data_IF_873335349669
#
_entry.id   IF_873335349669
#
_cell.length_a   1.000
_cell.length_b   1.000
_cell.length_c   1.000
_cell.angle_alpha   90.00
_cell.angle_beta   90.00
_cell.angle_gamma   90.00
#
_symmetry.space_group_name_H-M   'P 1'
#
loop_
_entity.id
_entity.type
_entity.pdbx_description
1 polymer ?
#
# COMPACT_ATOMS: atom_id res chain seq x y z
N UNK A 1 -10.05 -7.88 12.55
CA UNK A 1 -9.33 -7.00 11.43
C UNK A 1 -7.85 -6.16 12.20
N UNK A 2 -6.87 -6.48 11.74
CA UNK A 2 -6.06 -5.51 12.27
C UNK A 2 -6.33 -4.16 11.10
N UNK A 3 -6.45 -3.20 12.27
CA UNK A 3 -6.98 -1.78 12.11
C UNK A 3 -5.84 -1.21 11.57
N UNK A 4 -4.76 -1.12 10.61
CA UNK A 4 -3.50 -0.56 10.44
C UNK A 4 -4.14 0.68 9.62
N UNK A 5 -3.36 2.12 9.35
CA UNK A 5 -3.19 2.99 8.65
C UNK A 5 -1.98 3.32 7.79
N UNK A 6 -1.89 2.99 6.09
CA UNK A 6 -0.67 3.33 6.04
C UNK A 6 -0.71 4.47 5.05
N UNK A 7 0.30 5.42 5.52
CA UNK A 7 0.41 7.17 5.36
C UNK A 7 1.30 7.47 4.06
N UNK A 8 1.33 6.89 3.10
CA UNK A 8 2.68 7.62 2.53
C UNK A 8 2.58 9.08 2.09
N UNK A 9 3.91 10.19 2.34
CA UNK A 9 4.06 11.14 2.64
C UNK A 9 5.02 11.36 1.42
N UNK A 10 4.61 12.43 0.99
CA UNK A 10 5.21 12.27 -0.96
C UNK A 10 6.12 13.75 -0.31
N UNK A 11 7.39 13.40 -1.29
CA UNK A 11 8.78 14.56 -1.11
C UNK A 11 9.43 14.05 -0.03
N UNK A 12 9.23 13.18 0.83
CA UNK A 12 10.07 12.95 2.17
C UNK A 12 10.63 11.65 2.07
N UNK A 13 12.19 11.77 2.98
CA UNK A 13 13.16 10.25 3.05
C UNK A 13 12.62 9.90 4.35
N UNK A 14 13.42 8.66 4.56
CA UNK A 14 13.21 7.64 5.62
C UNK A 14 13.32 8.35 6.60
N UNK A 15 14.71 9.23 6.74
CA UNK A 15 14.96 10.54 7.80
C UNK A 15 13.69 11.09 8.63
N UNK A 16 13.48 11.29 7.59
CA UNK A 16 11.84 12.15 8.20
C UNK A 16 10.65 11.38 8.58
N UNK A 17 10.66 10.28 8.72
CA UNK A 17 9.37 9.38 9.14
C UNK A 17 9.61 9.79 11.28
N UNK A 18 10.48 8.91 11.27
CA UNK A 18 10.60 9.54 13.18
C UNK A 18 10.29 11.08 13.40
N UNK A 19 10.56 12.20 12.49
CA UNK A 19 10.20 13.47 12.82
C UNK A 19 8.80 13.56 12.60
N UNK A 20 8.17 13.25 11.96
CA UNK A 20 6.91 13.40 11.57
C UNK A 20 5.96 12.85 12.50
N UNK A 21 6.04 11.62 12.97
CA UNK A 21 5.79 10.81 14.29
C UNK A 21 5.88 11.53 15.68
N UNK A 22 6.86 12.16 15.39
CA UNK A 22 6.82 13.40 17.05
C UNK A 22 5.94 14.59 16.76
N UNK A 23 6.09 15.13 15.94
CA UNK A 23 5.37 16.03 15.60
C UNK A 23 3.74 15.88 15.66
N UNK A 24 3.20 14.47 15.19
CA UNK A 24 2.03 14.63 15.06
C UNK A 24 1.25 14.18 16.83
N UNK A 25 2.44 13.39 17.50
CA UNK A 25 2.21 13.23 18.95
C UNK A 25 2.27 14.19 19.53
N UNK A 26 2.55 15.54 19.35
CA UNK A 26 2.90 16.99 20.15
C UNK A 26 1.43 17.61 19.50
N UNK A 27 0.98 17.34 18.87
CA UNK A 27 -0.14 18.38 17.96
C UNK A 27 -1.14 17.42 17.92
N UNK A 28 -1.77 15.77 18.56
CA UNK A 28 -2.89 15.32 18.90
C UNK A 28 -2.65 14.61 20.18
N UNK A 29 -2.82 14.35 20.97
CA UNK A 29 -2.46 13.88 22.36
C UNK A 29 -3.49 12.26 21.74
N UNK A 30 -3.96 11.97 21.32
CA UNK A 30 -4.67 10.69 20.71
C UNK A 30 -3.70 10.01 20.60
N UNK A 31 -2.93 10.63 19.60
CA UNK A 31 -1.43 9.74 19.01
C UNK A 31 -0.44 9.71 20.37
N UNK A 32 0.20 8.32 20.10
CA UNK A 32 1.52 8.15 21.22
C UNK A 32 2.33 6.87 20.32
N UNK A 33 3.07 7.09 21.02
CA UNK A 33 4.74 6.18 20.45
C UNK A 33 4.77 4.87 20.98
N UNK A 34 4.92 3.62 20.48
CA UNK A 34 5.45 2.65 21.48
C UNK A 34 6.60 1.86 20.68
N UNK A 35 7.49 1.14 21.73
CA UNK A 35 8.72 0.66 21.48
C UNK A 35 8.43 -0.78 20.37
N UNK A 36 9.38 -0.82 19.54
CA UNK A 36 8.81 -2.04 18.78
C UNK A 36 9.15 -3.27 19.47
N UNK A 37 8.61 -3.99 19.30
CA UNK A 37 9.08 -5.76 19.39
C UNK A 37 10.26 -6.36 19.51
N UNK A 38 11.15 -5.82 18.19
CA UNK A 38 12.44 -6.09 18.27
C UNK A 38 13.28 -4.85 18.94
N UNK A 39 14.20 -5.75 19.76
CA UNK A 39 15.35 -5.37 20.18
C UNK A 39 16.27 -4.38 19.52
N UNK A 40 16.48 -4.79 18.11
CA UNK A 40 17.22 -3.96 17.45
C UNK A 40 16.58 -2.91 16.58
N UNK A 41 15.28 -2.71 16.54
CA UNK A 41 14.81 -1.83 15.80
C UNK A 41 15.01 -0.70 16.53
N UNK A 42 15.17 0.33 15.87
CA UNK A 42 15.50 2.05 15.67
C UNK A 42 14.26 2.87 15.69
N UNK A 43 13.25 2.46 15.34
CA UNK A 43 11.92 3.29 15.17
C UNK A 43 11.09 3.02 15.98
N UNK A 44 10.31 3.65 16.56
CA UNK A 44 9.03 3.77 16.89
C UNK A 44 7.87 3.59 16.02
N UNK A 45 7.00 2.93 16.72
CA UNK A 45 5.52 2.54 16.44
C UNK A 45 4.44 3.61 16.57
N UNK A 46 4.23 4.50 15.93
CA UNK A 46 3.01 5.88 15.90
C UNK A 46 1.49 4.46 16.53
N UNK A 47 0.78 4.39 16.99
CA UNK A 47 -0.77 4.04 17.25
C UNK A 47 -1.71 5.55 17.90
N UNK A 48 -2.72 5.79 17.42
CA UNK A 48 -3.87 6.42 17.83
C UNK A 48 -4.77 5.73 18.24
N UNK A 49 -5.31 6.23 19.61
CA UNK A 49 -6.38 5.90 20.36
C UNK A 49 -8.01 6.13 19.35
N UNK A 50 -8.44 5.16 19.01
CA UNK A 50 -9.67 5.21 18.56
C UNK A 50 -10.85 5.01 19.58
N UNK A 51 -11.80 6.12 19.67
CA UNK A 51 -12.86 6.06 20.67
C UNK A 51 -13.45 4.91 20.88
N UNK A 52 -14.08 4.53 21.84
CA UNK A 52 -14.96 3.46 22.64
C UNK A 52 -13.85 2.42 23.16
N UNK A 53 -14.56 1.27 24.35
CA UNK A 53 -13.54 0.74 25.27
C UNK A 53 -11.98 0.16 24.47
N UNK A 54 -10.82 0.68 24.96
CA UNK A 54 -9.77 0.53 24.52
C UNK A 54 -9.13 0.19 23.01
N UNK A 55 -10.03 0.84 22.37
CA UNK A 55 -10.16 0.60 20.57
C UNK A 55 -8.56 1.50 20.03
N UNK A 56 -7.74 0.81 19.45
CA UNK A 56 -6.60 1.51 19.11
C UNK A 56 -6.17 0.98 17.46
N UNK A 57 -5.58 2.12 16.78
CA UNK A 57 -5.56 1.95 15.18
C UNK A 57 -3.82 2.30 15.26
N UNK A 58 -2.95 1.22 14.48
CA UNK A 58 -1.52 1.18 14.39
C UNK A 58 -1.71 2.34 12.78
N UNK A 59 -0.39 3.37 13.05
CA UNK A 59 -0.46 3.89 11.74
C UNK A 59 0.84 3.97 11.30
N UNK A 60 1.36 3.74 10.32
CA UNK A 60 2.05 3.78 9.64
C UNK A 60 2.88 4.68 8.68
N UNK A 61 4.13 5.65 8.69
CA UNK A 61 4.07 6.92 7.88
C UNK A 61 5.54 6.30 7.39
N UNK A 62 4.75 6.49 5.76
CA UNK A 62 5.95 5.19 4.95
C UNK A 62 6.25 7.13 3.92
N UNK A 63 7.69 6.78 3.70
CA UNK A 63 8.30 7.40 2.90
C UNK A 63 8.48 7.00 1.49
N UNK A 64 8.39 7.71 0.60
CA UNK A 64 8.42 7.01 -1.00
C UNK A 64 10.01 6.90 -1.83
N UNK A 65 9.64 5.58 -1.77
CA UNK A 65 11.12 4.93 -2.00
C UNK A 65 11.44 3.92 -1.25
N UNK A 66 10.77 3.88 0.50
CA UNK A 66 10.83 2.93 0.74
C UNK A 66 9.95 1.76 0.36
N UNK A 67 10.38 0.46 1.02
CA UNK A 67 9.58 -0.53 0.32
C UNK A 67 9.43 -0.51 -0.99
N UNK A 68 10.03 0.15 -1.93
CA UNK A 68 9.99 0.52 -3.43
C UNK A 68 8.49 1.30 -3.53
N UNK A 69 7.67 1.86 -2.78
CA UNK A 69 7.10 2.47 -3.01
C UNK A 69 6.77 4.03 -4.00
N UNK A 70 6.21 4.31 -4.76
CA UNK A 70 6.46 4.82 -5.54
C UNK A 70 6.30 6.65 -5.53
N UNK A 71 6.88 7.47 -6.51
CA UNK A 71 7.21 8.88 -5.79
C UNK A 71 5.72 9.25 -6.76
N UNK A 72 4.10 9.02 -6.15
CA UNK A 72 3.28 9.39 -6.92
C UNK A 72 3.25 11.21 -6.63
N UNK A 73 2.88 11.82 -8.42
CA UNK A 73 3.24 13.20 -8.57
C UNK A 73 1.78 13.82 -7.82
N UNK A 74 1.70 14.91 -7.13
CA UNK A 74 0.39 15.33 -6.48
C UNK A 74 -0.94 15.26 -7.11
N UNK A 75 -0.73 15.51 -8.92
CA UNK A 75 -1.48 15.75 -9.49
C UNK A 75 -2.69 14.41 -9.64
N UNK A 76 -1.58 13.01 -9.57
CA UNK A 76 -2.16 11.93 -9.88
C UNK A 76 -2.62 11.38 -8.52
N UNK A 77 -2.64 12.00 -7.23
CA UNK A 77 -3.41 11.53 -6.03
C UNK A 77 -4.67 11.84 -6.37
N UNK A 78 -5.52 10.40 -5.66
CA UNK A 78 -7.24 10.64 -5.99
C UNK A 78 -7.86 11.09 -4.69
N UNK A 79 -8.53 11.80 -4.70
CA UNK A 79 -8.98 12.63 -3.56
C UNK A 79 -10.47 12.30 -3.79
N UNK A 80 -10.77 11.07 -2.74
CA UNK A 80 -11.90 10.69 -2.29
C UNK A 80 -12.63 11.09 -0.95
N UNK A 81 -14.06 11.51 -1.66
CA UNK A 81 -14.79 12.93 -0.32
C UNK A 81 -15.45 11.61 0.69
N UNK A 82 -15.14 11.66 2.01
CA UNK A 82 -15.19 11.34 3.27
C UNK A 82 -15.55 12.02 4.62
N UNK A 83 -17.45 11.92 4.58
CA UNK A 83 -17.86 13.28 5.44
C UNK A 83 -17.71 14.82 4.66
N UNK A 84 -16.75 15.23 5.54
CA UNK A 84 -16.60 16.69 5.05
C UNK A 84 -15.43 16.88 4.60
N UNK A 85 -14.61 15.46 4.51
CA UNK A 85 -12.95 15.67 4.19
C UNK A 85 -12.95 15.69 2.71
N UNK A 86 -11.85 15.55 1.66
CA UNK A 86 -11.32 14.49 1.03
C UNK A 86 -10.30 14.03 1.18
N UNK A 87 -10.37 13.00 1.34
CA UNK A 87 -9.33 12.00 1.84
C UNK A 87 -8.29 11.38 0.41
N UNK A 88 -7.09 11.94 0.81
CA UNK A 88 -5.88 11.53 -0.30
C UNK A 88 -5.70 9.81 -0.54
N UNK A 89 -6.19 8.93 -1.41
CA UNK A 89 -5.52 8.02 -1.73
C UNK A 89 -4.64 7.81 -2.46
N UNK A 90 -4.03 6.81 -2.60
CA UNK A 90 -3.21 6.02 -3.55
C UNK A 90 -3.62 5.73 -4.85
N UNK A 91 -3.57 6.24 -6.08
CA UNK A 91 -4.31 5.32 -7.25
C UNK A 91 -3.96 4.07 -7.35
N UNK A 92 -5.32 3.73 -8.46
CA UNK A 92 -5.37 2.45 -7.92
C UNK A 92 -4.07 1.34 -8.77
N UNK A 93 -3.77 1.43 -9.69
CA UNK A 93 -2.70 0.66 -9.84
C UNK A 93 -1.79 0.31 -9.15
N UNK A 94 -0.59 1.53 -9.15
CA UNK A 94 0.34 1.29 -7.72
C UNK A 94 -0.47 0.44 -6.72
N UNK A 95 -1.76 1.21 -6.07
CA UNK A 95 -1.92 0.09 -5.01
C UNK A 95 -2.05 -1.54 -5.20
N UNK A 96 -2.20 -1.74 -6.45
CA UNK A 96 -2.72 -2.96 -6.71
C UNK A 96 -1.32 -3.52 -6.63
N UNK A 97 -0.11 -3.28 -7.45
CA UNK A 97 1.00 -3.38 -7.56
C UNK A 97 1.63 -3.91 -6.56
N UNK A 98 1.67 -2.80 -5.32
CA UNK A 98 2.34 -2.95 -4.18
C UNK A 98 1.35 -4.03 -3.07
N UNK A 99 0.43 -4.23 -3.19
CA UNK A 99 -0.48 -5.33 -2.81
C UNK A 99 0.15 -6.80 -3.08
N UNK A 100 0.41 -6.80 -4.44
CA UNK A 100 1.23 -8.08 -5.26
C UNK A 100 2.36 -8.06 -4.54
N UNK A 101 3.40 -6.92 -4.34
CA UNK A 101 4.70 -7.55 -3.77
C UNK A 101 4.32 -7.92 -2.38
N UNK A 102 3.72 -7.12 -1.52
CA UNK A 102 3.26 -7.87 -0.35
C UNK A 102 3.19 -8.96 -0.50
N UNK A 103 2.40 -9.58 -0.69
CA UNK A 103 1.68 -11.15 -0.99
C UNK A 103 3.29 -11.95 -1.41
N UNK A 104 3.94 -11.04 -2.43
CA UNK A 104 5.12 -11.98 -2.99
C UNK A 104 6.62 -12.05 -1.62
N UNK A 105 6.34 -10.72 -1.41
CA UNK A 105 7.33 -10.76 0.35
C UNK A 105 6.82 -11.86 1.22
N UNK A 106 5.27 -11.62 1.45
CA UNK A 106 5.19 -12.52 2.53
C UNK A 106 5.06 -13.90 2.25
N UNK A 107 4.91 -14.67 1.26
CA UNK A 107 5.21 -15.97 1.05
C UNK A 107 6.60 -16.71 1.61
N UNK A 108 7.75 -15.93 1.16
CA UNK A 108 9.13 -16.53 1.55
C UNK A 108 9.98 -15.89 3.02
N UNK A 109 9.25 -15.06 3.18
CA UNK A 109 9.11 -14.27 4.67
C UNK A 109 9.76 -15.61 5.99
N UNK A 110 11.16 -15.20 6.75
CA UNK A 110 11.00 -15.88 7.24
C UNK A 110 10.41 -16.12 8.31
N UNK A 111 9.62 -14.66 9.03
CA UNK A 111 8.69 -14.80 10.08
C UNK A 111 7.14 -15.20 10.17
N UNK A 112 6.83 -16.44 10.70
CA UNK A 112 5.63 -16.96 10.88
C UNK A 112 4.71 -16.06 10.95
N UNK A 113 4.70 -15.19 11.37
CA UNK A 113 3.09 -13.77 11.44
C UNK A 113 3.20 -13.41 10.38
N UNK A 114 4.75 -13.18 9.20
CA UNK A 114 4.29 -12.59 7.82
C UNK A 114 3.93 -13.21 6.82
N UNK A 115 4.22 -14.80 6.69
CA UNK A 115 3.45 -15.93 6.05
C UNK A 115 2.22 -16.05 6.39
N UNK A 116 1.79 -16.20 7.54
CA UNK A 116 0.41 -15.62 8.20
C UNK A 116 -0.35 -15.12 7.20
N UNK A 117 0.07 -13.51 6.81
CA UNK A 117 -0.69 -12.59 6.12
C UNK A 117 -0.96 -13.22 4.79
N UNK A 118 -0.27 -13.87 3.85
CA UNK A 118 -1.04 -14.60 2.34
C UNK A 118 -2.15 -14.73 2.13
N UNK A 119 -2.81 -15.38 2.95
CA UNK A 119 -4.38 -14.95 2.87
C UNK A 119 -5.09 -14.39 2.84
N UNK A 120 -4.71 -13.54 3.37
CA UNK A 120 -5.21 -12.03 3.67
C UNK A 120 -5.13 -11.39 2.02
N UNK A 121 -3.84 -11.19 1.96
CA UNK A 121 -3.41 -10.82 0.55
C UNK A 121 -3.84 -11.30 -0.42
N UNK A 122 -3.73 -12.69 -0.36
CA UNK A 122 -4.62 -13.12 -1.72
C UNK A 122 -6.11 -12.41 -2.13
N UNK A 123 -6.83 -12.63 -0.22
CA UNK A 123 -8.54 -11.77 -0.29
C UNK A 123 -8.61 -10.60 -1.33
N UNK A 124 -7.52 -9.80 -0.45
CA UNK A 124 -7.55 -8.60 -0.81
C UNK A 124 -6.96 -7.84 -2.26
N UNK A 125 -6.31 -8.62 -2.90
CA UNK A 125 -5.82 -9.07 -4.42
C UNK A 125 -7.04 -9.55 -5.15
N UNK A 126 -7.76 -10.29 -4.90
CA UNK A 126 -8.76 -10.92 -5.35
C UNK A 126 -10.21 -9.64 -5.88
N UNK A 127 -10.47 -9.19 -4.51
CA UNK A 127 -11.40 -7.59 -4.44
C UNK A 127 -10.24 -6.26 -4.87
N UNK A 128 -9.53 -6.67 -5.38
CA UNK A 128 -8.75 -5.35 -5.99
C UNK A 128 -8.68 -5.26 -7.32
N UNK A 129 -8.52 -7.00 -8.25
CA UNK A 129 -8.98 -7.03 -9.45
C UNK A 129 -10.63 -7.31 -9.59
N UNK A 130 -11.44 -7.46 -8.71
CA UNK A 130 -12.77 -7.62 -9.21
C UNK A 130 -13.06 -5.75 -9.55
N UNK A 131 -12.55 -4.98 -8.20
CA UNK A 131 -13.01 -3.10 -8.14
C UNK A 131 -12.45 -2.89 -9.61
N UNK A 132 -11.02 -3.31 -10.02
CA UNK A 132 -10.75 -3.00 -11.48
C UNK A 132 -11.64 -3.29 -12.58
N UNK A 133 -11.84 -4.44 -12.98
CA UNK A 133 -13.35 -4.69 -13.53
C UNK A 133 -14.37 -3.60 -14.14
N UNK A 134 -15.48 -3.62 -12.62
CA UNK A 134 -16.10 -2.93 -12.27
C UNK A 134 -15.77 -1.55 -12.53
N UNK A 135 -14.93 -0.95 -12.35
CA UNK A 135 -14.93 0.18 -12.59
C UNK A 135 -13.97 0.34 -13.60
N UNK A 136 -14.04 -0.71 -14.89
CA UNK A 136 -12.95 -0.49 -16.06
C UNK A 136 -11.36 0.09 -15.99
N UNK A 137 -11.03 -0.58 -15.27
CA UNK A 137 -9.55 0.00 -14.88
C UNK A 137 -9.20 -0.98 -15.75
N UNK A 138 -8.82 -0.87 -17.02
CA UNK A 138 -8.19 -2.00 -18.13
C UNK A 138 -7.43 -1.18 -19.00
N UNK A 139 -6.28 -2.28 -19.46
CA UNK A 139 -5.23 -1.49 -20.24
C UNK A 139 -5.87 -1.31 -21.54
N UNK A 140 -6.49 -0.16 -21.85
CA UNK A 140 -6.78 0.01 -23.71
C UNK A 140 -5.78 -0.30 -24.14
N UNK A 141 -6.53 -1.04 -25.12
CA UNK A 141 -5.86 -1.70 -26.26
C UNK A 141 -5.56 -0.71 -27.29
N UNK A 142 -6.28 0.51 -27.56
CA UNK A 142 -6.06 1.14 -28.47
C UNK A 142 -5.05 2.22 -28.21
N UNK A 143 -3.86 1.62 -27.88
CA UNK A 143 -2.80 3.05 -28.18
C UNK A 143 -2.63 3.66 -26.89
N UNK A 144 -3.89 4.31 -26.11
CA UNK A 144 -3.52 5.14 -25.01
C UNK A 144 -2.83 4.42 -23.74
N UNK A 145 -1.55 4.72 -23.63
CA UNK A 145 -1.16 4.47 -22.51
C UNK A 145 -1.83 4.94 -21.70
N UNK A 146 -2.08 3.53 -20.16
CA UNK A 146 -2.61 4.19 -18.64
C UNK A 146 -2.04 5.33 -18.75
N UNK A 147 -2.91 6.45 -18.36
CA UNK A 147 -1.74 7.57 -18.14
C UNK A 147 -1.50 7.25 -17.00
N UNK A 148 -1.63 7.07 -16.36
CA UNK A 148 -0.65 6.45 -14.64
C UNK A 148 0.19 6.12 -14.51
N UNK A 149 0.57 5.31 -15.64
CA UNK A 149 1.64 4.66 -16.00
C UNK A 149 3.19 5.46 -16.11
N UNK A 150 2.99 6.33 -17.18
CA UNK A 150 3.73 7.30 -17.72
C UNK A 150 4.79 7.97 -16.63
N UNK A 151 4.21 8.09 -15.13
CA UNK A 151 4.75 8.38 -14.47
C UNK A 151 5.53 7.72 -13.42
N UNK A 152 5.57 6.52 -13.08
CA UNK A 152 6.02 5.35 -12.70
C UNK A 152 7.26 5.13 -13.16
N UNK A 153 8.38 5.00 -12.61
CA UNK A 153 9.93 4.18 -12.95
C UNK A 153 9.56 3.11 -13.12
N UNK A 154 9.94 2.84 -14.53
CA UNK A 154 10.07 1.48 -15.45
C UNK A 154 10.55 0.84 -14.46
N UNK A 155 11.37 0.55 -13.39
CA UNK A 155 11.56 -0.52 -12.61
C UNK A 155 10.54 -0.77 -11.33
N UNK A 156 10.26 0.55 -11.33
CA UNK A 156 8.71 -0.17 -10.71
C UNK A 156 7.74 -1.15 -11.40
N UNK A 157 7.34 -0.81 -12.49
CA UNK A 157 6.73 -1.34 -13.24
C UNK A 157 7.32 -2.96 -13.42
N UNK A 158 8.43 -3.14 -13.90
CA UNK A 158 8.92 -4.27 -13.96
C UNK A 158 9.14 -5.36 -13.03
N UNK A 159 9.40 -4.93 -12.33
CA UNK A 159 9.14 -5.46 -10.24
C UNK A 159 7.96 -6.26 -10.71
N UNK A 160 6.76 -4.77 -10.67
CA UNK A 160 5.38 -5.30 -10.59
C UNK A 160 4.80 -6.11 -11.47
N UNK A 161 5.44 -6.57 -12.70
CA UNK A 161 5.28 -7.23 -13.66
C UNK A 161 5.47 -8.65 -13.11
N UNK A 162 6.82 -8.65 -12.72
CA UNK A 162 7.44 -10.22 -12.31
C UNK A 162 6.29 -10.53 -11.28
N UNK A 163 6.05 -10.01 -10.03
CA UNK A 163 5.15 -10.14 -9.06
C UNK A 163 4.12 -10.90 -9.20
N UNK A 164 3.09 -10.29 -10.38
CA UNK A 164 1.80 -10.23 -11.15
C UNK A 164 1.96 -11.98 -11.82
N UNK A 165 3.08 -11.97 -12.47
CA UNK A 165 3.52 -13.29 -13.14
C UNK A 165 3.33 -14.07 -12.34
N UNK A 166 4.04 -14.02 -11.31
CA UNK A 166 4.37 -15.13 -10.44
C UNK A 166 3.25 -15.55 -9.75
N UNK A 167 1.89 -14.41 -9.07
CA UNK A 167 0.53 -14.59 -8.50
C UNK A 167 0.05 -15.44 -9.03
N UNK A 168 0.11 -15.24 -10.85
CA UNK A 168 -1.11 -15.60 -11.62
C UNK A 168 -0.51 -17.12 -11.89
N UNK A 169 0.78 -17.33 -11.81
CA UNK A 169 1.09 -18.79 -11.66
C UNK A 169 1.00 -19.43 -10.37
N UNK A 170 0.72 -18.97 -9.35
CA UNK A 170 0.13 -18.98 -8.24
C UNK A 170 -1.50 -19.61 -8.14
N UNK A 171 -2.25 -18.48 -8.86
CA UNK A 171 -3.58 -18.28 -8.84
C UNK A 171 -3.76 -18.23 -10.25
N UNK A 172 -4.08 -19.57 -11.47
CA UNK A 172 -4.34 -19.52 -12.67
C UNK A 172 -5.63 -19.14 -12.88
N UNK A 173 -6.68 -19.17 -12.07
CA UNK A 173 -7.63 -18.48 -11.93
C UNK A 173 -7.58 -16.77 -12.39
N UNK A 174 -7.03 -16.13 -11.66
CA UNK A 174 -6.29 -14.64 -11.84
C UNK A 174 -6.26 -14.16 -13.00
N UNK A 175 -5.49 -14.94 -13.93
CA UNK A 175 -4.84 -14.38 -14.97
C UNK A 175 -5.43 -14.12 -16.13
N UNK A 176 -6.62 -13.83 -16.02
CA UNK A 176 -7.54 -13.37 -17.11
C UNK A 176 -7.70 -11.62 -16.47
N UNK A 177 -8.15 -11.80 -15.63
CA UNK A 177 -8.15 -10.21 -14.72
C UNK A 177 -6.88 -9.58 -14.98
N UNK A 178 -5.83 -10.14 -14.89
CA UNK A 178 -4.15 -9.66 -14.49
C UNK A 178 -3.91 -9.31 -16.18
N UNK A 179 -4.36 -9.89 -17.19
CA UNK A 179 -4.45 -9.58 -18.39
C UNK A 179 -5.35 -8.22 -19.11
N UNK A 180 -6.20 -8.16 -18.15
CA UNK A 180 -6.98 -7.08 -18.34
C UNK A 180 -6.32 -5.91 -17.90
N UNK A 181 -6.05 -5.77 -16.53
CA UNK A 181 -5.24 -4.09 -16.15
C UNK A 181 -3.90 -4.58 -16.22
N UNK A 182 -2.72 -5.19 -16.73
CA UNK A 182 -1.70 -5.34 -16.59
C UNK A 182 -0.71 -6.38 -17.81
N UNK A 183 -0.89 -7.27 -17.30
CA UNK A 183 -0.47 -8.11 -18.42
C UNK A 183 -0.71 -8.05 -19.90
#
# INVERSE_FOLDING_TARGET
MSQDVDIVVLGTSSADEERLKREIITRDPQFYLVEPKSRLATYKVLWRRTGGFGGKCKVDILATGTLNIPNVPAKYVIKKPVQTYNLPVMPFIPLLCLKVQAWAHHRVADQRHLRAKVTQDYFDIQELLRVAKENGYRRKIDGMQVVELNWMLRSFVDIAKQHVTMYATSYPESLASWKDVML
#
